data_IF_098470094696
#
_entry.id   IF_098470094696
#
_cell.length_a   1.000
_cell.length_b   1.000
_cell.length_c   1.000
_cell.angle_alpha   90.00
_cell.angle_beta   90.00
_cell.angle_gamma   90.00
#
_symmetry.space_group_name_H-M   'P 1'
#
loop_
_entity.id
_entity.type
_entity.pdbx_description
1 polymer ?
#
# COMPACT_ATOMS: atom_id res chain seq x y z
N UNK A 1 -12.06 10.69 2.15
CA UNK A 1 -12.37 9.29 2.43
C UNK A 1 -12.23 8.34 3.57
N UNK A 2 -13.62 8.36 4.27
CA UNK A 2 -12.96 7.69 6.06
C UNK A 2 -12.47 6.31 6.17
N UNK A 3 -13.12 5.50 5.23
CA UNK A 3 -12.50 4.28 5.67
C UNK A 3 -11.84 3.09 4.20
N UNK A 4 -11.28 2.48 4.46
CA UNK A 4 -11.12 1.40 3.03
C UNK A 4 -12.13 0.44 3.16
N UNK A 5 -12.97 -0.52 2.22
CA UNK A 5 -13.69 -1.36 2.53
C UNK A 5 -13.18 -2.36 3.13
N UNK A 6 -14.01 -3.11 4.09
CA UNK A 6 -14.16 -4.47 4.88
C UNK A 6 -12.58 -5.16 4.55
N UNK A 7 -13.07 -5.84 3.58
CA UNK A 7 -12.31 -6.79 3.19
C UNK A 7 -11.01 -6.33 2.22
N UNK A 8 -10.80 -4.97 2.20
CA UNK A 8 -9.50 -4.31 1.29
C UNK A 8 -8.20 -4.42 1.76
N UNK A 9 -8.07 -5.13 2.50
CA UNK A 9 -6.08 -5.49 2.78
C UNK A 9 -5.83 -6.31 2.27
N UNK A 10 -4.81 -6.11 1.75
CA UNK A 10 -4.33 -6.69 1.11
C UNK A 10 -2.98 -6.65 1.78
N UNK A 11 -2.13 -5.96 2.67
CA UNK A 11 -0.73 -6.15 3.04
C UNK A 11 -0.45 -5.09 4.18
N UNK A 12 0.48 -5.86 5.26
CA UNK A 12 0.71 -5.26 6.32
C UNK A 12 1.58 -5.39 6.66
N UNK A 13 2.46 -4.35 7.34
CA UNK A 13 3.93 -4.88 7.60
C UNK A 13 4.10 -3.56 8.78
N UNK A 14 5.70 -3.54 8.83
CA UNK A 14 6.02 -2.65 9.73
C UNK A 14 7.01 -2.30 9.38
N UNK A 15 7.71 -0.47 9.45
CA UNK A 15 8.32 0.20 8.92
C UNK A 15 9.33 0.11 10.01
N UNK A 16 10.84 -0.68 9.24
CA UNK A 16 11.77 -1.11 9.78
C UNK A 16 12.87 0.25 9.94
N UNK A 17 14.19 0.00 10.62
CA UNK A 17 15.00 1.17 10.57
C UNK A 17 15.97 1.24 9.45
N UNK A 18 15.92 -0.21 8.80
CA UNK A 18 16.62 -0.29 7.36
C UNK A 18 15.87 0.60 6.30
N UNK A 19 14.62 0.59 6.55
CA UNK A 19 13.73 1.56 5.21
C UNK A 19 13.64 3.12 5.08
N UNK A 20 14.95 3.35 6.23
CA UNK A 20 14.87 5.22 6.08
C UNK A 20 15.88 5.35 5.36
N UNK A 21 15.79 6.58 4.89
CA UNK A 21 16.93 7.55 4.17
C UNK A 21 17.35 8.10 5.35
N UNK A 22 18.42 8.76 4.80
CA UNK A 22 19.48 9.80 5.51
C UNK A 22 19.18 11.06 6.35
N UNK A 23 18.09 11.23 6.64
CA UNK A 23 17.05 12.01 7.57
C UNK A 23 16.36 10.97 8.32
N UNK A 24 16.60 10.27 8.33
CA UNK A 24 15.49 9.12 9.41
C UNK A 24 13.80 9.21 9.24
N UNK A 25 13.78 9.54 7.89
CA UNK A 25 12.25 9.50 7.17
C UNK A 25 12.33 7.89 6.60
N UNK A 26 10.78 7.55 6.24
CA UNK A 26 10.65 5.97 5.59
C UNK A 26 10.91 6.68 4.41
N UNK A 27 11.02 5.87 3.20
CA UNK A 27 11.74 6.40 2.04
C UNK A 27 10.54 6.46 1.58
N UNK A 28 10.37 7.29 0.47
CA UNK A 28 9.01 7.50 -0.21
C UNK A 28 8.60 6.35 -1.28
N UNK A 29 10.23 5.71 -1.76
CA UNK A 29 10.14 4.59 -2.64
C UNK A 29 9.58 3.22 -2.14
N UNK A 30 10.39 2.97 -0.69
CA UNK A 30 9.76 2.22 0.33
C UNK A 30 8.23 2.00 0.56
N UNK A 31 8.05 3.20 0.54
CA UNK A 31 5.94 2.94 0.37
C UNK A 31 5.53 3.10 -0.74
N UNK A 32 6.01 3.31 -1.95
CA UNK A 32 6.06 2.86 -3.07
C UNK A 32 5.64 1.33 -3.10
N UNK A 33 6.74 0.81 -3.28
CA UNK A 33 6.81 -0.76 -3.23
C UNK A 33 5.83 -1.43 -2.44
N UNK A 34 6.03 -1.21 -1.39
CA UNK A 34 4.69 -1.76 -0.50
C UNK A 34 3.53 -1.24 -1.01
N UNK A 35 2.95 -0.51 -1.61
CA UNK A 35 1.73 -0.36 -2.37
C UNK A 35 2.02 -1.03 -4.00
N UNK A 36 2.90 -1.24 -4.52
CA UNK A 36 2.75 -2.00 -5.78
C UNK A 36 2.68 -3.49 -5.27
N UNK A 37 3.01 -4.03 -4.15
CA UNK A 37 3.24 -5.30 -3.70
C UNK A 37 1.81 -5.46 -3.06
N UNK A 38 0.83 -4.56 -2.58
CA UNK A 38 -0.59 -4.58 -1.79
C UNK A 38 -1.55 -4.89 -3.26
N UNK A 39 -1.48 -3.56 -4.19
CA UNK A 39 -1.84 -3.74 -5.88
C UNK A 39 -2.08 -5.60 -6.07
N UNK A 40 -0.98 -5.93 -6.17
CA UNK A 40 -0.42 -7.42 -7.01
C UNK A 40 -1.49 -8.44 -6.32
N UNK A 41 -1.87 -8.31 -5.07
CA UNK A 41 -2.69 -9.25 -4.07
C UNK A 41 -4.25 -9.26 -4.86
N UNK A 42 -5.12 -8.46 -5.06
CA UNK A 42 -6.29 -8.67 -5.88
C UNK A 42 -5.88 -8.89 -7.23
N UNK A 43 -4.90 -7.88 -7.88
CA UNK A 43 -4.47 -7.94 -9.34
C UNK A 43 -4.38 -9.38 -9.72
N UNK A 44 -3.44 -10.41 -8.72
CA UNK A 44 -2.98 -11.62 -9.07
C UNK A 44 -4.25 -12.30 -9.02
N UNK A 45 -5.14 -12.16 -8.00
CA UNK A 45 -6.54 -13.14 -7.83
C UNK A 45 -7.19 -13.33 -9.09
N UNK A 46 -7.44 -11.65 -9.24
CA UNK A 46 -8.68 -11.77 -10.59
C UNK A 46 -7.87 -12.05 -12.14
N UNK A 47 -6.91 -11.41 -12.23
CA UNK A 47 -5.90 -12.22 -13.50
C UNK A 47 -5.80 -13.73 -13.26
N UNK A 48 -6.05 -14.59 -12.49
CA UNK A 48 -5.29 -15.63 -12.44
C UNK A 48 -3.99 -16.05 -12.32
N UNK A 49 -3.28 -15.07 -12.33
CA UNK A 49 -1.45 -15.51 -12.98
C UNK A 49 -0.87 -14.17 -12.99
N UNK A 50 0.52 -13.82 -13.46
CA UNK A 50 1.38 -12.66 -13.40
C UNK A 50 0.45 -11.76 -13.70
N UNK A 51 1.14 -10.21 -13.13
CA UNK A 51 0.32 -9.16 -13.38
C UNK A 51 1.84 -7.96 -13.12
N UNK A 52 1.94 -6.87 -14.10
CA UNK A 52 2.78 -6.29 -13.99
C UNK A 52 2.67 -4.72 -13.86
N UNK A 53 2.93 -3.50 -13.21
CA UNK A 53 2.78 -2.46 -13.17
C UNK A 53 3.55 -1.69 -13.85
N UNK A 54 2.48 -1.26 -14.36
CA UNK A 54 2.52 -0.21 -15.93
C UNK A 54 2.46 1.14 -15.36
N UNK A 55 1.98 2.02 -14.47
CA UNK A 55 1.54 3.30 -14.48
C UNK A 55 1.33 3.63 -13.02
N UNK A 56 1.64 4.14 -12.38
CA UNK A 56 1.13 4.94 -10.89
C UNK A 56 0.79 6.30 -11.94
N UNK A 57 -0.75 6.75 -11.05
CA UNK A 57 -1.07 7.81 -11.32
C UNK A 57 -0.91 8.87 -10.40
N UNK A 58 -0.97 8.71 -9.55
CA UNK A 58 -0.62 9.63 -8.47
C UNK A 58 -1.11 9.15 -7.06
N UNK A 59 0.08 10.09 -6.30
CA UNK A 59 -0.05 9.68 -4.70
C UNK A 59 -0.20 11.09 -3.89
N UNK A 60 -1.15 10.84 -2.89
CA UNK A 60 -0.69 11.95 -1.99
C UNK A 60 -0.50 11.76 -0.17
N UNK A 61 0.63 11.78 0.16
CA UNK A 61 0.83 11.56 1.68
C UNK A 61 0.70 12.76 2.47
N UNK A 62 -0.27 12.32 3.31
CA UNK A 62 -0.73 13.42 4.30
C UNK A 62 0.18 13.11 5.45
N UNK A 63 0.72 12.23 5.72
CA UNK A 63 2.06 12.08 7.01
C UNK A 63 2.66 11.10 6.62
N UNK A 64 3.90 11.38 7.65
CA UNK A 64 5.52 10.32 7.95
C UNK A 64 5.18 9.49 8.40
N UNK A 65 5.44 8.75 7.42
CA UNK A 65 5.51 7.58 8.25
C UNK A 65 7.01 6.91 8.87
N UNK A 66 6.82 6.59 10.26
CA UNK A 66 8.22 6.67 10.91
C UNK A 66 8.65 5.51 11.40
N UNK A 67 9.50 5.11 11.43
CA UNK A 67 10.21 3.54 12.06
C UNK A 67 9.11 3.16 13.14
N UNK A 68 8.75 1.78 13.31
CA UNK A 68 8.05 1.04 13.89
C UNK A 68 6.44 1.59 13.95
N UNK A 69 6.09 1.96 12.89
CA UNK A 69 4.70 2.11 12.08
C UNK A 69 4.26 0.84 11.65
N UNK A 70 3.42 0.58 11.84
CA UNK A 70 2.12 -0.50 11.18
C UNK A 70 1.79 0.31 9.98
N UNK A 71 2.06 -0.15 9.19
CA UNK A 71 1.62 -0.08 7.79
C UNK A 71 0.73 -1.20 7.07
N UNK A 72 -0.44 -0.34 6.76
CA UNK A 72 -1.66 -1.46 6.03
C UNK A 72 -1.95 -0.73 4.95
N UNK A 73 -1.72 -1.57 3.58
CA UNK A 73 -2.18 -1.81 2.07
C UNK A 73 -3.88 -1.68 2.03
N UNK A 74 -4.72 -1.16 1.53
CA UNK A 74 -5.87 -1.81 1.23
C UNK A 74 -5.87 -1.20 -0.14
N UNK A 75 -6.53 -2.13 -1.01
CA UNK A 75 -6.71 -2.38 -2.48
C UNK A 75 -7.87 -2.80 -2.74
N UNK A 76 -8.45 -2.27 -4.35
CA UNK A 76 -9.63 -2.47 -4.63
C UNK A 76 -9.39 -2.44 -6.09
N UNK A 77 -9.98 -3.43 -6.54
CA UNK A 77 -9.87 -2.98 -8.08
C UNK A 77 -11.61 -1.98 -8.73
N UNK A 78 -11.19 -0.99 -9.04
CA UNK A 78 -12.04 0.23 -9.47
C UNK A 78 -12.66 -0.07 -10.63
N UNK A 79 -11.80 -0.59 -11.56
CA UNK A 79 -12.00 -0.86 -13.14
C UNK A 79 -11.16 -1.68 -13.85
N UNK A 80 -12.11 -2.65 -14.81
CA UNK A 80 -11.32 -3.71 -15.53
C UNK A 80 -11.70 -3.33 -16.94
N UNK A 81 -10.30 -3.76 -17.08
CA UNK A 81 -10.59 -3.80 -19.28
C UNK A 81 -10.06 -4.64 -19.68
N UNK A 82 -9.73 -5.19 -20.61
CA UNK A 82 -9.66 -6.31 -21.81
C UNK A 82 -8.52 -7.04 -21.04
N UNK A 83 -7.42 -6.02 -20.84
CA UNK A 83 -6.01 -6.86 -20.58
C UNK A 83 -5.53 -6.10 -19.60
N UNK A 84 -6.34 -4.58 -18.50
CA UNK A 84 -5.70 -4.14 -17.43
C UNK A 84 -6.75 -3.71 -16.45
N UNK A 85 -6.38 -3.53 -15.20
CA UNK A 85 -6.94 -3.32 -13.92
C UNK A 85 -6.42 -1.92 -13.72
N UNK A 86 -7.14 -1.08 -12.75
CA UNK A 86 -7.54 0.04 -12.66
C UNK A 86 -7.11 -0.57 -10.93
N UNK A 87 -6.96 -0.18 -10.03
CA UNK A 87 -6.35 -0.57 -8.47
C UNK A 87 -6.47 0.88 -7.87
N UNK A 88 -7.45 1.02 -6.72
CA UNK A 88 -7.04 1.89 -6.14
C UNK A 88 -6.55 1.47 -4.45
N UNK A 89 -5.91 2.35 -3.83
CA UNK A 89 -5.07 1.86 -2.92
C UNK A 89 -5.17 2.77 -1.63
N UNK A 90 -4.99 2.30 -1.11
CA UNK A 90 -5.08 3.09 0.65
C UNK A 90 -4.48 2.62 1.65
N UNK A 91 -3.12 3.80 1.90
CA UNK A 91 -2.16 3.46 3.34
C UNK A 91 -2.80 4.02 4.41
N UNK A 92 -2.48 3.09 5.49
CA UNK A 92 -3.16 3.62 6.62
C UNK A 92 -2.33 3.16 7.82
N UNK A 93 -1.88 3.77 8.76
CA UNK A 93 -1.56 3.89 9.71
C UNK A 93 -1.83 3.86 10.96
N UNK A 94 -1.56 2.29 11.62
CA UNK A 94 -1.95 2.11 13.62
C UNK A 94 -1.34 3.46 14.16
N UNK A 95 -1.95 4.64 14.58
CA UNK A 95 -1.49 5.71 15.14
C UNK A 95 -1.27 5.21 16.84
N UNK A 96 -2.04 4.70 17.21
CA UNK A 96 -2.21 3.70 18.90
C UNK A 96 -1.82 1.99 18.65
N UNK A 97 -0.95 1.51 19.06
CA UNK A 97 -0.94 0.73 19.61
C UNK A 97 -1.12 0.98 21.09
N UNK A 98 -2.26 0.22 21.81
CA UNK A 98 -2.49 0.07 22.79
C UNK A 98 -1.23 -0.75 23.56
N UNK A 99 -0.58 -0.19 24.20
CA UNK A 99 0.52 -1.04 24.97
C UNK A 99 -0.02 -1.52 26.19
N UNK A 100 0.17 -3.21 26.35
CA UNK A 100 -0.31 -4.00 27.03
C UNK A 100 0.13 -3.74 28.72
#
# INVERSE_FOLDING_TARGET
MSHPPKDSLALQTIAMPADTNVNGDIFGGWLMAQMDLGASVPARTRAKGRVATVAVEGMTFHKPVMVGDLVSIHAEILKEGSTSLHIGLVLTLAEHICAI
#
